data_IF_017530737445
#
_entry.id   IF_017530737445
#
_cell.length_a   1.000
_cell.length_b   1.000
_cell.length_c   1.000
_cell.angle_alpha   90.00
_cell.angle_beta   90.00
_cell.angle_gamma   90.00
#
_symmetry.space_group_name_H-M   'P 1'
#
loop_
_entity.id
_entity.type
_entity.pdbx_description
1 polymer ?
#
# COMPACT_ATOMS: atom_id res chain seq x y z
N UNK A 1 -43.61 -34.98 -49.96
CA UNK A 1 -43.18 -36.37 -50.43
C UNK A 1 -42.36 -37.11 -49.56
N UNK A 2 -43.56 -38.18 -48.60
CA UNK A 2 -42.74 -39.31 -47.97
C UNK A 2 -42.02 -38.74 -46.76
N UNK A 3 -42.49 -39.34 -45.33
CA UNK A 3 -43.06 -40.12 -44.66
C UNK A 3 -42.88 -40.13 -43.01
N UNK A 4 -43.84 -40.06 -42.47
CA UNK A 4 -43.85 -40.63 -40.96
C UNK A 4 -43.85 -42.59 -41.30
N UNK A 5 -43.49 -42.84 -39.87
CA UNK A 5 -43.86 -44.02 -38.96
C UNK A 5 -43.33 -43.80 -37.54
N UNK A 6 -44.63 -43.38 -36.87
CA UNK A 6 -45.18 -44.43 -35.13
C UNK A 6 -43.88 -45.28 -34.79
N UNK A 7 -44.39 -45.69 -33.14
CA UNK A 7 -44.08 -47.00 -32.73
C UNK A 7 -43.15 -46.64 -31.62
N UNK A 8 -43.31 -47.27 -30.52
CA UNK A 8 -44.30 -47.67 -29.57
C UNK A 8 -44.37 -46.89 -27.82
N UNK A 9 -45.59 -46.85 -27.05
CA UNK A 9 -45.28 -46.70 -25.83
C UNK A 9 -44.85 -48.04 -24.91
N UNK A 10 -44.60 -47.62 -23.70
CA UNK A 10 -44.46 -48.01 -22.63
C UNK A 10 -44.92 -47.67 -21.14
N UNK A 11 -45.70 -46.98 -20.61
CA UNK A 11 -46.05 -46.72 -19.45
C UNK A 11 -45.66 -47.55 -18.40
N UNK A 12 -44.15 -47.37 -17.80
CA UNK A 12 -44.53 -48.59 -16.20
C UNK A 12 -44.73 -46.80 -15.03
N UNK A 13 -45.48 -47.13 -14.30
CA UNK A 13 -45.62 -46.62 -13.19
C UNK A 13 -44.55 -47.27 -11.64
N UNK A 14 -43.74 -46.80 -11.28
CA UNK A 14 -43.69 -47.26 -9.81
C UNK A 14 -43.30 -46.08 -9.04
N UNK A 15 -43.43 -46.19 -7.82
CA UNK A 15 -44.00 -45.05 -6.82
C UNK A 15 -42.39 -44.73 -6.02
N UNK A 16 -42.74 -43.51 -5.53
CA UNK A 16 -42.65 -42.75 -4.19
C UNK A 16 -40.54 -42.56 -3.96
N UNK A 17 -40.34 -42.20 -3.59
CA UNK A 17 -39.15 -41.75 -3.24
C UNK A 17 -37.94 -40.32 -2.90
N UNK A 18 -37.93 -39.75 -1.93
CA UNK A 18 -37.51 -38.67 -1.64
C UNK A 18 -37.17 -37.36 -2.44
N UNK A 19 -37.89 -36.46 -2.09
CA UNK A 19 -37.38 -35.12 -2.01
C UNK A 19 -36.27 -34.67 -1.57
N UNK A 20 -34.82 -34.24 -2.36
CA UNK A 20 -33.57 -33.44 -1.83
C UNK A 20 -33.39 -32.30 -2.22
N UNK A 21 -33.82 -31.66 -1.61
CA UNK A 21 -33.53 -30.12 -1.59
C UNK A 21 -32.45 -30.04 -1.37
N UNK A 22 -31.74 -29.83 -2.58
CA UNK A 22 -29.98 -29.33 -2.44
C UNK A 22 -29.99 -27.50 -1.83
N UNK A 23 -29.51 -27.48 -0.95
CA UNK A 23 -29.22 -26.28 -0.83
C UNK A 23 -28.59 -25.50 -1.51
N UNK A 24 -28.38 -24.76 -2.17
CA UNK A 24 -27.73 -23.83 -3.04
C UNK A 24 -27.26 -22.50 -2.04
N UNK A 25 -25.88 -23.11 -1.55
CA UNK A 25 -25.27 -22.04 -0.96
C UNK A 25 -24.16 -21.03 -1.72
N UNK A 26 -24.83 -20.28 -2.47
CA UNK A 26 -23.93 -19.34 -2.75
C UNK A 26 -23.30 -18.59 -1.15
N UNK A 27 -21.82 -18.81 -1.76
CA UNK A 27 -21.06 -18.27 -0.72
C UNK A 27 -21.17 -16.74 -0.62
N UNK A 28 -21.95 -16.37 0.44
CA UNK A 28 -21.65 -14.84 0.57
C UNK A 28 -20.85 -14.46 1.01
N UNK A 29 -19.79 -14.03 0.56
CA UNK A 29 -18.50 -13.07 0.51
C UNK A 29 -18.81 -11.96 1.73
N UNK A 30 -19.32 -12.26 3.13
CA UNK A 30 -19.34 -11.65 3.86
C UNK A 30 -18.08 -10.36 3.73
N UNK A 31 -17.48 -9.55 3.49
CA UNK A 31 -16.45 -8.75 3.54
C UNK A 31 -16.11 -9.21 5.26
N UNK A 32 -15.20 -9.59 6.00
CA UNK A 32 -15.40 -9.54 7.37
C UNK A 32 -14.10 -8.46 7.68
N UNK A 33 -14.78 -7.30 7.96
CA UNK A 33 -14.13 -6.60 8.38
C UNK A 33 -14.28 -6.65 9.50
N UNK A 34 -13.12 -7.36 10.13
CA UNK A 34 -12.61 -7.07 11.36
C UNK A 34 -12.60 -5.77 11.63
N UNK A 35 -13.71 -5.66 12.72
CA UNK A 35 -13.44 -5.18 13.81
C UNK A 35 -11.93 -4.90 14.89
N UNK A 36 -11.20 -4.09 14.43
CA UNK A 36 -10.11 -3.52 14.85
C UNK A 36 -10.38 -3.37 15.88
N UNK A 37 -9.54 -3.70 17.44
CA UNK A 37 -9.66 -2.98 18.51
C UNK A 37 -9.29 -1.66 18.36
N UNK A 38 -10.11 -1.00 19.35
CA UNK A 38 -9.75 0.76 18.94
C UNK A 38 -8.49 1.10 19.18
N UNK A 39 -7.66 0.40 20.55
CA UNK A 39 -6.33 0.70 20.49
C UNK A 39 -5.36 0.43 19.72
N UNK A 40 -5.69 -0.64 19.01
CA UNK A 40 -4.74 -1.47 17.75
C UNK A 40 -4.92 -0.16 16.41
N UNK A 41 -6.11 0.64 16.38
CA UNK A 41 -6.18 1.57 15.21
C UNK A 41 -5.63 2.70 15.86
N UNK A 42 -5.26 3.20 16.63
CA UNK A 42 -4.22 4.27 17.27
C UNK A 42 -3.05 4.00 17.57
N UNK A 43 -2.65 3.02 17.49
CA UNK A 43 -1.01 1.97 17.29
C UNK A 43 -0.72 2.93 15.62
N UNK A 44 -1.60 1.86 14.96
CA UNK A 44 -1.34 2.11 13.72
C UNK A 44 -0.92 3.46 13.47
N UNK A 45 -2.07 4.20 13.35
CA UNK A 45 -2.31 5.95 13.34
C UNK A 45 -1.06 6.68 13.31
N UNK A 46 -0.88 6.50 15.15
CA UNK A 46 0.35 6.72 15.92
C UNK A 46 2.00 6.73 15.26
N UNK A 47 1.61 5.50 14.82
CA UNK A 47 3.17 4.89 14.34
C UNK A 47 3.42 5.38 12.62
N UNK A 48 2.45 5.36 12.03
CA UNK A 48 2.59 6.41 10.78
C UNK A 48 2.89 7.14 10.70
N UNK A 49 2.15 8.13 11.60
CA UNK A 49 2.11 9.70 11.80
C UNK A 49 3.50 10.16 12.74
N UNK A 50 3.91 9.41 13.58
CA UNK A 50 4.90 9.85 13.97
C UNK A 50 6.57 9.81 12.91
N UNK A 51 6.14 8.76 12.42
CA UNK A 51 7.15 8.68 10.84
C UNK A 51 7.42 9.64 10.31
N UNK A 52 6.43 9.70 9.48
CA UNK A 52 6.07 10.93 8.91
C UNK A 52 6.81 12.65 9.67
N UNK A 53 6.38 12.67 10.55
CA UNK A 53 7.00 14.07 11.35
C UNK A 53 8.07 13.66 11.41
N UNK A 54 8.92 12.50 11.93
CA UNK A 54 10.20 12.64 12.24
C UNK A 54 11.02 12.45 10.90
N UNK A 55 10.54 12.14 9.84
CA UNK A 55 11.20 12.35 8.07
C UNK A 55 11.02 13.19 7.85
N UNK A 56 10.23 14.55 7.93
CA UNK A 56 10.36 15.44 7.85
C UNK A 56 10.93 16.56 8.72
N UNK A 57 11.20 16.13 9.81
CA UNK A 57 12.17 16.98 10.67
C UNK A 57 13.81 16.50 10.70
N UNK A 58 13.92 15.71 10.29
CA UNK A 58 15.51 14.78 10.21
C UNK A 58 15.51 14.63 8.63
N UNK A 59 14.99 14.52 7.97
CA UNK A 59 14.94 13.59 6.72
C UNK A 59 14.77 12.26 6.58
N UNK A 60 14.82 11.99 5.41
CA UNK A 60 15.23 10.59 5.29
C UNK A 60 15.68 9.81 4.00
N UNK A 61 16.01 9.05 3.79
CA UNK A 61 16.20 8.12 2.67
C UNK A 61 15.13 6.46 2.58
N UNK A 62 14.64 6.22 0.96
CA UNK A 62 13.35 5.30 1.16
C UNK A 62 14.66 4.78 -0.03
N UNK A 63 14.62 3.46 0.32
CA UNK A 63 15.92 2.71 -1.09
C UNK A 63 15.15 1.60 -1.15
N UNK A 64 15.42 0.64 -2.70
CA UNK A 64 15.02 -0.25 -2.96
C UNK A 64 16.26 -0.47 -3.64
N UNK A 65 17.18 -1.63 -3.38
CA UNK A 65 18.06 -2.14 -3.94
C UNK A 65 17.69 -3.20 -4.98
N UNK A 66 16.60 -3.74 -4.84
CA UNK A 66 15.81 -4.45 -5.83
C UNK A 66 15.80 -4.03 -7.32
N UNK A 67 14.74 -2.25 -7.09
CA UNK A 67 14.43 -1.36 -7.97
C UNK A 67 15.84 -0.52 -8.37
N UNK A 68 16.88 -0.25 -7.58
CA UNK A 68 17.77 0.47 -8.32
C UNK A 68 16.87 1.83 -7.74
N UNK A 69 16.75 1.96 -7.20
CA UNK A 69 16.15 3.40 -6.85
C UNK A 69 16.12 4.19 -5.06
N UNK A 70 16.51 5.43 -4.83
CA UNK A 70 16.62 5.66 -3.78
C UNK A 70 15.55 7.56 -3.63
N UNK A 71 14.43 7.33 -2.81
CA UNK A 71 14.59 8.40 -3.07
C UNK A 71 14.47 9.26 -1.83
N UNK A 72 15.11 10.52 -1.06
CA UNK A 72 15.71 11.25 -0.36
C UNK A 72 15.29 12.47 0.08
N UNK A 73 14.71 12.46 1.11
CA UNK A 73 13.65 13.97 1.46
C UNK A 73 14.75 14.43 2.69
N UNK A 74 15.19 15.88 2.30
CA UNK A 74 15.62 16.55 3.22
C UNK A 74 15.20 17.45 3.80
N UNK A 75 15.08 17.91 5.46
CA UNK A 75 14.22 18.94 5.86
C UNK A 75 14.41 20.00 5.51
N UNK A 76 13.24 20.83 5.63
CA UNK A 76 12.89 22.23 5.23
C UNK A 76 13.53 23.05 5.43
N UNK A 77 14.15 23.18 6.55
CA UNK A 77 15.41 23.92 6.76
C UNK A 77 17.27 23.71 5.86
N UNK A 78 17.05 22.69 5.23
CA UNK A 78 18.26 22.46 4.43
C UNK A 78 17.76 22.76 2.93
N UNK A 79 16.56 22.45 2.75
CA UNK A 79 15.92 23.08 1.29
C UNK A 79 16.81 23.97 0.71
N UNK A 80 16.59 23.29 -0.92
CA UNK A 80 17.32 24.92 -1.75
C UNK A 80 16.02 25.01 -2.73
N UNK A 81 15.89 26.60 -2.59
CA UNK A 81 14.82 27.31 -3.54
C UNK A 81 13.44 26.37 -3.08
N UNK A 82 13.06 25.90 -1.76
CA UNK A 82 11.75 25.34 -1.88
C UNK A 82 11.96 24.01 -2.47
N UNK A 83 13.01 23.19 -2.89
CA UNK A 83 12.98 22.22 -3.03
C UNK A 83 13.69 21.16 -2.35
N UNK A 84 13.25 19.83 -1.56
CA UNK A 84 13.23 19.28 -0.57
C UNK A 84 13.63 18.07 -0.67
N UNK A 85 13.17 17.26 -1.77
CA UNK A 85 13.45 16.08 -2.68
C UNK A 85 13.44 15.60 -3.45
N UNK A 86 14.23 14.44 -3.33
CA UNK A 86 14.52 13.83 -4.91
C UNK A 86 15.41 12.43 -5.46
N UNK A 87 14.61 11.85 -6.39
CA UNK A 87 14.99 10.42 -6.38
C UNK A 87 15.98 10.29 -7.23
N UNK A 88 17.19 9.21 -7.21
CA UNK A 88 18.15 9.02 -7.26
C UNK A 88 18.21 7.34 -7.99
N UNK A 89 18.66 6.97 -8.95
CA UNK A 89 19.13 6.35 -9.56
C UNK A 89 20.72 6.06 -9.05
N UNK A 90 21.53 4.60 -8.51
CA UNK A 90 22.34 4.88 -8.49
C UNK A 90 23.61 4.12 -9.75
N UNK A 91 22.35 2.89 -10.56
CA UNK A 91 22.78 2.29 -11.44
C UNK A 91 23.39 3.37 -12.83
N UNK A 92 22.11 4.17 -12.95
CA UNK A 92 22.44 5.60 -14.27
C UNK A 92 22.76 6.59 -13.44
N UNK A 93 23.51 6.70 -12.50
CA UNK A 93 23.56 7.83 -11.64
C UNK A 93 22.49 9.19 -12.44
N UNK A 94 21.11 8.49 -12.53
CA UNK A 94 20.45 9.80 -12.76
C UNK A 94 19.58 10.10 -11.74
N UNK A 95 19.51 11.57 -11.16
CA UNK A 95 18.71 12.02 -10.08
C UNK A 95 17.67 13.02 -10.72
N UNK A 96 16.32 13.52 -10.05
CA UNK A 96 15.20 14.12 -10.15
C UNK A 96 14.71 14.72 -9.28
N UNK A 97 14.21 15.60 -9.43
CA UNK A 97 13.39 16.08 -8.22
C UNK A 97 12.26 15.76 -7.98
N UNK A 98 11.85 15.34 -6.38
CA UNK A 98 10.69 14.79 -5.98
C UNK A 98 9.54 16.10 -6.00
N UNK A 99 8.41 16.04 -5.79
CA UNK A 99 7.69 17.26 -6.25
C UNK A 99 6.92 16.95 -4.56
N UNK A 100 6.05 15.89 -4.32
CA UNK A 100 5.39 15.53 -2.91
C UNK A 100 6.00 15.01 -2.34
N UNK A 101 5.47 15.13 -1.11
CA UNK A 101 6.00 13.89 0.24
C UNK A 101 4.92 12.87 0.16
N UNK A 102 4.43 12.55 -0.83
CA UNK A 102 3.20 11.24 -1.25
C UNK A 102 4.10 10.60 -1.85
N UNK A 103 5.45 10.96 -2.17
CA UNK A 103 6.32 9.66 -3.12
C UNK A 103 6.84 8.96 -2.54
N UNK A 104 6.77 9.20 -1.13
CA UNK A 104 7.79 8.23 0.50
C UNK A 104 6.60 7.49 0.98
N UNK A 105 6.53 6.24 0.99
CA UNK A 105 6.01 5.49 1.64
C UNK A 105 6.02 5.87 3.42
N UNK A 106 6.34 6.46 3.95
CA UNK A 106 7.03 6.87 5.29
C UNK A 106 5.34 7.70 5.44
N UNK A 107 5.23 9.00 4.40
CA UNK A 107 4.80 9.90 4.51
C UNK A 107 3.08 9.49 3.79
N UNK A 108 3.39 8.55 3.14
CA UNK A 108 2.06 8.54 2.25
C UNK A 108 0.93 8.27 2.58
N UNK A 109 0.40 6.78 3.85
CA UNK A 109 -0.19 6.48 4.11
C UNK A 109 -0.87 7.54 5.44
N UNK A 110 0.24 8.58 6.24
CA UNK A 110 -0.79 9.20 6.87
C UNK A 110 -0.92 10.31 6.27
N UNK A 111 -0.16 10.96 5.50
CA UNK A 111 -0.89 11.69 4.39
C UNK A 111 -2.54 12.01 4.08
N UNK A 112 -2.52 10.44 3.79
CA UNK A 112 -3.95 9.64 3.04
C UNK A 112 -5.34 10.00 3.96
N UNK A 113 -4.67 9.08 5.38
CA UNK A 113 -5.67 9.34 6.37
C UNK A 113 -6.14 10.89 7.01
N UNK A 114 -4.60 11.52 7.29
CA UNK A 114 -4.87 13.19 7.57
C UNK A 114 -6.00 13.76 6.47
N UNK A 115 -5.67 13.48 5.61
CA UNK A 115 -6.64 14.03 4.00
C UNK A 115 -7.68 13.48 4.41
N UNK A 116 -8.26 12.47 5.03
CA UNK A 116 -9.49 11.54 4.94
C UNK A 116 -10.80 12.46 5.93
N UNK A 117 -9.59 12.46 6.84
CA UNK A 117 -10.21 13.27 8.50
C UNK A 117 -10.57 14.41 8.35
N UNK A 118 -10.04 15.71 7.08
CA UNK A 118 -10.21 16.79 7.09
C UNK A 118 -11.76 16.57 6.14
N UNK A 119 -12.00 16.04 5.30
CA UNK A 119 -12.89 15.52 4.76
C UNK A 119 -14.22 14.87 5.31
N UNK A 120 -14.05 14.49 6.60
CA UNK A 120 -14.95 13.80 7.21
C UNK A 120 -15.36 12.62 6.55
N UNK A 121 -13.89 11.73 6.07
CA UNK A 121 -14.01 10.46 4.91
C UNK A 121 -13.21 9.86 5.94
N UNK A 122 -13.03 8.42 5.48
CA UNK A 122 -11.97 7.28 5.47
C UNK A 122 -12.07 6.16 4.32
N UNK A 123 -10.61 6.59 4.59
CA UNK A 123 -9.47 5.63 3.41
C UNK A 123 -10.19 4.34 3.71
N UNK A 124 -10.30 3.50 2.42
CA UNK A 124 -11.12 2.23 2.33
C UNK A 124 -9.50 1.20 2.41
N UNK A 125 -8.95 1.62 3.64
CA UNK A 125 -7.94 0.86 4.31
C UNK A 125 -8.11 -0.59 5.20
N UNK A 126 -7.43 -1.40 5.60
CA UNK A 126 -8.01 -2.27 6.79
C UNK A 126 -6.09 -2.67 6.77
N UNK A 127 -6.10 -3.19 8.13
CA UNK A 127 -4.93 -3.38 8.68
C UNK A 127 -4.49 -4.80 9.47
N UNK A 128 -3.63 -5.32 9.68
CA UNK A 128 -3.68 -5.88 10.68
C UNK A 128 -2.12 -6.00 11.61
N UNK A 129 -1.90 -6.33 12.69
CA UNK A 129 -0.58 -6.23 13.78
C UNK A 129 0.11 -7.79 12.97
N UNK A 130 1.48 -7.35 12.75
CA UNK A 130 2.57 -8.79 12.44
C UNK A 130 3.51 -8.30 13.72
N UNK A 131 4.41 -9.60 13.70
CA UNK A 131 5.39 -9.44 14.85
C UNK A 131 6.07 -8.29 14.09
N UNK A 132 6.31 -7.81 13.33
CA UNK A 132 7.64 -7.14 13.15
C UNK A 132 6.95 -5.26 12.80
N UNK A 133 6.03 -5.56 12.84
CA UNK A 133 4.84 -4.59 12.60
C UNK A 133 3.31 -4.47 12.03
N UNK A 134 2.89 -4.13 10.53
CA UNK A 134 1.48 -4.13 10.28
C UNK A 134 1.34 -4.71 9.03
N UNK A 135 0.33 -5.81 8.35
CA UNK A 135 -0.09 -5.83 7.18
C UNK A 135 -1.30 -4.70 6.85
N UNK A 136 -1.05 -3.83 5.58
CA UNK A 136 -1.99 -3.27 5.29
C UNK A 136 -2.30 -4.00 3.92
N UNK A 137 -3.78 -3.57 4.17
CA UNK A 137 -4.69 -4.48 2.94
C UNK A 137 -5.61 -3.18 2.27
N UNK A 138 -5.33 -2.89 1.06
CA UNK A 138 -6.17 -2.30 -0.07
C UNK A 138 -6.83 -3.03 -1.30
N UNK A 139 -8.14 -2.63 -1.52
CA UNK A 139 -8.61 -2.83 -2.87
C UNK A 139 -7.93 -2.50 -4.09
N UNK A 140 -7.14 -3.49 -5.07
CA UNK A 140 -6.59 -2.38 -6.53
C UNK A 140 -7.30 -3.64 -7.26
N UNK A 141 -8.60 -2.87 -7.91
CA UNK A 141 -9.19 -3.47 -9.15
C UNK A 141 -10.14 -5.32 -8.55
N UNK A 142 -10.21 -5.34 -7.64
CA UNK A 142 -10.93 -6.73 -7.04
C UNK A 142 -9.79 -7.34 -7.01
N UNK A 143 -8.36 -7.14 -6.38
CA UNK A 143 -7.89 -7.91 -6.10
C UNK A 143 -7.06 -7.13 -4.90
N UNK A 144 -7.46 -8.03 -3.56
CA UNK A 144 -6.53 -7.43 -2.42
C UNK A 144 -5.48 -7.56 -2.36
N UNK A 145 -4.62 -6.42 -2.25
CA UNK A 145 -2.72 -6.30 -2.15
C UNK A 145 -2.74 -6.27 -0.20
N UNK A 146 -1.58 -6.24 0.09
CA UNK A 146 -0.71 -6.28 1.29
C UNK A 146 0.70 -5.71 0.93
N UNK A 147 0.87 -4.81 1.72
CA UNK A 147 1.42 -4.11 2.28
C UNK A 147 2.03 -4.23 3.47
N UNK A 148 3.52 -4.76 3.82
CA UNK A 148 3.93 -4.76 5.38
C UNK A 148 4.98 -3.92 5.03
N UNK A 149 4.09 -3.25 6.54
CA UNK A 149 5.16 -2.02 7.37
C UNK A 149 5.76 -3.16 8.34
N UNK A 150 7.30 -2.43 8.43
CA UNK A 150 8.41 -2.81 9.25
C UNK A 150 7.76 -2.07 10.26
N UNK A 151 8.31 -1.90 11.74
CA UNK A 151 8.65 -1.04 12.36
C UNK A 151 9.73 -1.23 13.37
N UNK A 152 10.49 -0.67 13.87
CA UNK A 152 11.61 -0.50 14.73
C UNK A 152 11.95 0.93 15.69
N UNK A 153 11.45 0.71 16.96
CA UNK A 153 12.08 1.16 18.01
C UNK A 153 10.78 2.35 17.86
N UNK A 154 9.74 2.02 17.24
CA UNK A 154 8.11 3.09 17.12
C UNK A 154 7.97 3.71 15.95
N UNK A 155 9.36 3.32 15.34
CA UNK A 155 9.46 4.06 13.66
C UNK A 155 9.01 3.14 12.73
N UNK A 156 8.85 3.53 11.35
CA UNK A 156 8.49 2.47 10.28
C UNK A 156 10.31 2.54 9.89
N UNK A 157 10.70 1.21 10.07
CA UNK A 157 12.24 1.14 9.04
C UNK A 157 11.94 0.17 7.87
N UNK A 158 10.74 -0.30 7.19
CA UNK A 158 11.12 -0.65 5.98
C UNK A 158 9.32 -0.62 5.17
N UNK A 159 9.14 -0.74 4.25
CA UNK A 159 7.89 -1.38 3.38
C UNK A 159 8.29 -2.66 2.70
N UNK A 160 7.50 -3.68 2.78
CA UNK A 160 7.55 -5.28 1.53
C UNK A 160 6.00 -4.91 0.68
N UNK A 161 6.09 -3.93 -0.44
CA UNK A 161 5.42 -3.42 -1.59
C UNK A 161 4.78 -4.74 -2.67
N UNK A 162 4.98 -6.19 -2.15
CA UNK A 162 5.08 -6.93 -2.78
C UNK A 162 5.83 -7.31 -4.39
N UNK A 163 6.55 -6.08 -4.54
CA UNK A 163 7.38 -6.14 -5.53
C UNK A 163 9.14 -5.76 -5.14
N UNK A 164 8.87 -5.02 -3.98
CA UNK A 164 10.35 -4.80 -3.40
C UNK A 164 10.11 -4.50 -2.04
N UNK A 165 11.27 -4.54 -1.45
CA UNK A 165 11.90 -4.11 0.20
C UNK A 165 12.78 -2.95 0.00
N UNK A 166 11.85 -1.95 0.17
CA UNK A 166 12.16 -0.60 0.91
C UNK A 166 12.50 -0.30 2.62
N UNK A 167 13.96 -0.20 2.43
CA UNK A 167 14.60 0.13 3.32
C UNK A 167 13.85 1.88 3.72
N UNK A 168 13.85 2.02 5.04
CA UNK A 168 13.76 3.27 5.27
C UNK A 168 14.68 3.69 6.43
N UNK A 169 15.82 4.93 6.32
CA UNK A 169 16.59 5.14 6.67
C UNK A 169 16.60 6.96 7.09
N UNK A 170 16.55 7.33 8.42
CA UNK A 170 15.85 8.40 9.23
C UNK A 170 17.43 9.33 9.07
N UNK A 171 17.17 10.65 8.73
CA UNK A 171 18.54 11.35 8.98
C UNK A 171 18.97 12.05 7.83
N UNK A 172 20.07 13.08 6.87
CA UNK A 172 20.54 13.08 5.93
C UNK A 172 21.87 13.96 5.75
N UNK A 173 22.78 13.52 5.22
CA UNK A 173 24.40 13.66 5.21
C UNK A 173 25.03 14.55 3.41
N UNK A 174 26.01 14.92 3.79
CA UNK A 174 26.67 15.29 3.05
C UNK A 174 26.20 15.09 1.33
N UNK A 175 26.47 13.55 1.05
CA UNK A 175 26.27 13.23 0.56
C UNK A 175 24.57 13.18 -0.43
N UNK A 176 23.44 13.39 0.59
CA UNK A 176 22.21 13.41 0.12
C UNK A 176 21.83 15.08 -0.15
N UNK A 177 22.63 15.88 0.16
CA UNK A 177 22.48 17.07 0.07
C UNK A 177 23.04 17.49 -1.34
N UNK A 178 24.22 16.98 -1.88
CA UNK A 178 25.24 16.75 -2.76
C UNK A 178 24.14 16.42 -4.07
N UNK A 179 23.28 15.60 -3.67
CA UNK A 179 22.19 15.28 -4.95
C UNK A 179 20.86 16.02 -5.05
N UNK A 180 20.54 16.72 -3.88
CA UNK A 180 19.99 17.33 -4.19
C UNK A 180 20.16 18.70 -4.82
N UNK A 181 21.27 19.69 -4.61
CA UNK A 181 22.60 20.46 -5.13
C UNK A 181 22.27 19.98 -6.69
N UNK A 182 22.59 18.87 -7.02
CA UNK A 182 22.50 18.31 -8.40
C UNK A 182 21.52 18.51 -8.91
N UNK A 183 20.35 18.19 -8.61
CA UNK A 183 19.08 17.95 -9.12
C UNK A 183 18.33 19.40 -9.56
N UNK A 184 18.43 20.20 -8.21
CA UNK A 184 18.20 21.65 -8.61
C UNK A 184 18.86 22.47 -9.67
N UNK A 185 20.30 22.19 -9.80
CA UNK A 185 20.80 22.69 -10.92
C UNK A 185 20.66 21.81 -12.53
N UNK A 186 20.03 20.71 -12.57
CA UNK A 186 19.88 20.17 -13.27
C UNK A 186 18.16 20.29 -14.21
N UNK A 187 17.23 21.03 -12.92
CA UNK A 187 16.09 21.43 -13.64
C UNK A 187 16.48 22.89 -13.80
N UNK A 188 17.04 23.70 -13.44
CA UNK A 188 16.83 25.04 -13.59
C UNK A 188 17.84 25.92 -14.82
N UNK A 189 18.53 24.76 -15.11
CA UNK A 189 19.88 25.13 -16.29
C UNK A 189 19.08 24.88 -17.81
#
# INVERSE_FOLDING_TARGET
MKREPNVELTSQEAQAGSEETTPSHEPSIESSQLKLEEPLTQEFDEVLNRSCLEALAMGLEESSPALGVSYILVPEELSIEGYSAVEHDPRSDTVSLLWETDAFYTCYFSNQIALAEEFDASVPLSFEATVDGFSLFYDNLGETRAIEVMVTDGLVSGFDDGKAIWQVVYGVGEKHLALLERAVREFLD
#
